data_IF_005293229305
#
_entry.id   IF_005293229305
#
_cell.length_a   1.000
_cell.length_b   1.000
_cell.length_c   1.000
_cell.angle_alpha   90.00
_cell.angle_beta   90.00
_cell.angle_gamma   90.00
#
_symmetry.space_group_name_H-M   'P 1'
#
loop_
_entity.id
_entity.type
_entity.pdbx_description
1 polymer ?
#
# COMPACT_ATOMS: atom_id res chain seq x y z
N UNK A 1 -22.37 15.76 1.24
CA UNK A 1 -22.23 14.54 2.08
C UNK A 1 -23.43 13.72 2.65
N UNK A 2 -23.21 12.54 2.61
CA UNK A 2 -24.45 11.31 3.00
C UNK A 2 -23.65 10.61 3.61
N UNK A 3 -24.48 9.94 4.84
CA UNK A 3 -24.00 8.28 5.00
C UNK A 3 -23.80 7.10 3.96
N UNK A 4 -22.76 6.37 4.31
CA UNK A 4 -22.96 5.23 3.34
C UNK A 4 -23.83 4.27 3.49
N UNK A 5 -24.59 4.51 2.45
CA UNK A 5 -26.39 3.68 2.40
C UNK A 5 -25.90 1.89 2.72
N UNK A 6 -25.05 1.55 2.81
CA UNK A 6 -24.36 0.34 3.22
C UNK A 6 -24.87 -0.56 4.67
N UNK A 7 -24.70 0.82 5.66
CA UNK A 7 -24.75 1.19 6.97
C UNK A 7 -23.21 0.78 7.59
N UNK A 8 -23.24 0.01 8.66
CA UNK A 8 -21.92 -0.44 9.20
C UNK A 8 -20.77 -1.35 8.73
N UNK A 9 -21.34 -1.44 7.00
CA UNK A 9 -20.24 -2.62 6.85
C UNK A 9 -18.54 -2.61 6.49
N UNK A 10 -18.27 -0.84 6.36
CA UNK A 10 -17.19 -1.11 6.58
C UNK A 10 -16.64 -0.21 8.05
N UNK A 11 -17.82 -0.73 8.92
CA UNK A 11 -17.36 -0.40 10.02
C UNK A 11 -18.62 1.03 10.77
N UNK A 12 -18.36 1.32 12.18
CA UNK A 12 -19.55 1.63 13.03
C UNK A 12 -19.71 3.36 12.70
N UNK A 13 -18.54 3.72 11.81
CA UNK A 13 -18.56 5.15 10.98
C UNK A 13 -18.84 5.11 9.51
N UNK A 14 -20.05 5.61 9.46
CA UNK A 14 -20.64 5.76 8.21
C UNK A 14 -20.25 6.85 7.17
N UNK A 15 -19.34 7.31 7.54
CA UNK A 15 -18.57 8.27 6.95
C UNK A 15 -16.83 8.08 6.75
N UNK A 16 -16.92 6.52 6.80
CA UNK A 16 -15.06 6.86 6.72
C UNK A 16 -14.79 6.19 5.25
N UNK A 17 -13.66 6.83 4.84
CA UNK A 17 -13.03 7.00 3.56
C UNK A 17 -11.98 6.07 3.57
N UNK A 18 -11.78 4.93 2.96
CA UNK A 18 -10.81 3.61 2.80
C UNK A 18 -10.40 3.36 4.10
N UNK A 19 -11.27 3.10 4.82
CA UNK A 19 -10.73 2.62 6.85
C UNK A 19 -9.40 3.74 7.17
N UNK A 20 -9.66 5.19 6.61
CA UNK A 20 -8.52 5.73 7.01
C UNK A 20 -6.94 5.40 6.73
N UNK A 21 -7.05 4.63 5.10
CA UNK A 21 -5.69 4.18 4.38
C UNK A 21 -6.09 3.49 3.26
N UNK A 22 -5.87 5.04 2.27
CA UNK A 22 -6.48 5.31 0.87
C UNK A 22 -5.09 4.71 0.19
N UNK A 23 -3.89 4.05 0.65
CA UNK A 23 -2.89 3.78 0.01
C UNK A 23 -2.77 2.27 -0.37
N UNK A 24 -4.04 1.80 1.12
CA UNK A 24 -3.79 -0.10 1.22
C UNK A 24 -5.31 -0.35 0.19
N UNK A 25 -6.17 1.09 0.81
CA UNK A 25 -7.92 0.51 0.45
C UNK A 25 -7.88 1.60 -0.44
N UNK A 26 -9.06 0.98 -1.17
CA UNK A 26 -9.99 1.61 -2.57
C UNK A 26 -11.23 1.33 -2.37
N UNK A 27 -11.89 2.12 -2.31
CA UNK A 27 -13.38 2.05 -2.37
C UNK A 27 -13.91 2.93 -3.72
N UNK A 28 -14.28 1.81 -4.55
CA UNK A 28 -14.86 2.03 -5.72
C UNK A 28 -16.10 3.01 -6.01
N UNK A 29 -16.91 2.19 -5.50
CA UNK A 29 -18.48 3.29 -5.35
C UNK A 29 -19.02 3.76 -3.71
N UNK A 30 -18.30 4.20 -2.87
CA UNK A 30 -18.46 4.76 -1.77
C UNK A 30 -19.15 3.89 -0.74
N UNK A 31 -19.29 2.81 -0.89
CA UNK A 31 -20.02 1.69 -0.13
C UNK A 31 -19.16 0.63 0.37
N UNK A 32 -17.85 0.27 -0.11
CA UNK A 32 -16.96 -0.82 1.07
C UNK A 32 -15.58 -0.66 0.46
N UNK A 33 -14.53 -0.63 1.11
CA UNK A 33 -13.37 -0.62 1.08
C UNK A 33 -12.37 -1.65 0.96
N UNK A 34 -12.24 -2.02 -0.78
CA UNK A 34 -11.84 -3.45 -1.02
C UNK A 34 -10.08 -3.00 -0.60
N UNK A 35 -9.20 -4.37 -0.09
CA UNK A 35 -8.05 -4.20 0.10
C UNK A 35 -7.20 -4.23 -1.38
N UNK A 36 -6.43 -3.45 -1.71
CA UNK A 36 -5.67 -3.24 -3.19
C UNK A 36 -5.29 -4.56 -3.01
N UNK A 37 -5.21 -5.64 -3.99
CA UNK A 37 -4.64 -6.62 -4.37
C UNK A 37 -3.71 -6.84 -5.22
N UNK A 38 -2.89 -5.51 -6.11
CA UNK A 38 -1.73 -5.40 -6.84
C UNK A 38 -0.46 -5.80 -5.69
N UNK A 39 0.20 -6.42 -6.37
CA UNK A 39 1.44 -6.94 -5.91
C UNK A 39 1.93 -5.76 -5.91
N UNK A 40 2.39 -4.82 -5.07
CA UNK A 40 2.95 -3.66 -5.13
C UNK A 40 3.16 -3.27 -6.02
N UNK A 41 2.59 -2.58 -7.12
CA UNK A 41 3.20 -1.83 -8.37
C UNK A 41 4.38 -0.51 -7.65
N UNK A 42 5.41 -1.00 -6.77
CA UNK A 42 6.69 -0.43 -6.49
C UNK A 42 7.33 0.93 -7.72
N UNK A 43 6.58 0.18 -8.93
CA UNK A 43 7.26 1.43 -10.23
C UNK A 43 6.44 1.92 -9.92
N UNK A 44 5.22 2.43 -9.25
CA UNK A 44 4.00 3.55 -9.35
C UNK A 44 4.29 4.39 -7.53
N UNK A 45 5.48 3.81 -7.00
CA UNK A 45 5.62 4.56 -5.88
C UNK A 45 7.01 5.16 -5.64
N UNK A 46 8.47 3.95 -6.10
CA UNK A 46 9.20 4.04 -6.09
C UNK A 46 10.00 4.17 -7.70
N UNK A 47 9.87 5.26 -8.15
CA UNK A 47 10.90 5.83 -9.71
C UNK A 47 11.31 5.23 -9.72
N UNK A 48 12.00 5.47 -11.43
CA UNK A 48 13.74 4.15 -11.82
C UNK A 48 14.54 4.68 -10.89
N UNK A 49 14.62 5.89 -10.16
CA UNK A 49 15.44 6.46 -9.59
C UNK A 49 16.00 5.89 -8.32
N UNK A 50 15.28 4.94 -7.41
CA UNK A 50 15.84 3.82 -6.90
C UNK A 50 16.17 2.44 -6.80
N UNK A 51 16.00 2.00 -7.67
CA UNK A 51 16.85 1.02 -8.45
C UNK A 51 18.01 0.61 -9.08
N UNK A 52 18.52 2.64 -9.26
CA UNK A 52 19.97 1.92 -9.39
C UNK A 52 20.80 2.04 -8.33
N UNK A 53 19.99 2.48 -6.86
CA UNK A 53 20.55 2.98 -5.70
C UNK A 53 20.88 0.94 -4.84
N UNK A 54 19.51 0.41 -5.00
CA UNK A 54 19.74 -1.04 -4.75
C UNK A 54 20.86 -2.20 -5.58
N UNK A 55 20.82 -1.55 -6.81
CA UNK A 55 22.00 -2.62 -7.37
C UNK A 55 23.17 -2.07 -7.21
N UNK A 56 23.24 -0.98 -6.19
CA UNK A 56 24.62 -0.73 -5.68
C UNK A 56 25.17 -1.15 -4.36
N UNK A 57 24.30 -1.29 -3.60
CA UNK A 57 24.29 -1.70 -2.63
C UNK A 57 24.46 -3.45 -1.50
N UNK A 58 23.89 -4.13 -3.21
CA UNK A 58 24.10 -5.64 -3.53
C UNK A 58 25.24 -6.56 -3.40
N UNK A 59 25.99 -5.58 -4.01
CA UNK A 59 27.49 -6.38 -4.41
C UNK A 59 28.36 -6.83 -3.34
N UNK A 60 28.64 -6.78 -2.06
CA UNK A 60 29.93 -6.45 -1.37
C UNK A 60 29.73 -6.70 -0.29
N UNK A 61 29.25 -8.05 0.30
CA UNK A 61 29.45 -7.92 1.21
C UNK A 61 29.62 -9.62 1.75
N UNK A 62 30.23 -10.53 1.47
CA UNK A 62 30.85 -11.71 0.87
C UNK A 62 32.51 -11.51 1.89
N UNK A 63 32.84 -11.20 2.78
CA UNK A 63 33.99 -12.02 3.93
C UNK A 63 33.79 -11.48 5.20
N UNK A 64 33.53 -12.35 6.15
CA UNK A 64 33.96 -12.62 7.23
C UNK A 64 34.22 -14.20 7.50
N UNK A 65 35.83 -14.06 7.23
CA UNK A 65 36.60 -14.94 7.84
C UNK A 65 36.38 -15.40 9.28
N UNK A 66 36.20 -16.73 9.76
CA UNK A 66 36.37 -17.62 11.27
C UNK A 66 37.80 -16.94 11.54
N UNK A 67 38.04 -16.94 13.01
CA UNK A 67 38.46 -17.36 14.02
C UNK A 67 38.30 -16.56 15.22
#
# INVERSE_FOLDING_TARGET
MSPDPMGELDGPNLYVYCRNNPLTYVDYFGLASEKNKSPIDESYFYGEYEREKMAFFGSGMNSHTTL
#
